data_IF_163653216996
#
_entry.id   IF_163653216996
#
_cell.length_a   1.000
_cell.length_b   1.000
_cell.length_c   1.000
_cell.angle_alpha   90.00
_cell.angle_beta   90.00
_cell.angle_gamma   90.00
#
_symmetry.space_group_name_H-M   'P 1'
#
loop_
_entity.id
_entity.type
_entity.pdbx_description
1 polymer ?
#
# COMPACT_ATOMS: atom_id res chain seq x y z
N UNK A 1 -57.31 15.32 6.94
CA UNK A 1 -56.53 14.06 7.35
C UNK A 1 -54.96 13.48 6.75
N UNK A 2 -54.10 14.59 5.81
CA UNK A 2 -54.22 14.18 4.51
C UNK A 2 -52.85 14.04 4.34
N UNK A 3 -52.21 14.19 5.75
CA UNK A 3 -50.58 14.11 5.91
C UNK A 3 -50.46 12.58 5.35
N UNK A 4 -51.06 11.12 5.71
CA UNK A 4 -51.21 9.99 6.19
C UNK A 4 -51.91 9.36 5.25
N UNK A 5 -51.57 8.66 3.92
CA UNK A 5 -52.18 8.02 2.99
C UNK A 5 -51.55 7.92 1.84
N UNK A 6 -52.31 6.80 0.77
CA UNK A 6 -51.39 6.83 -0.47
C UNK A 6 -51.96 8.29 -1.31
N UNK A 7 -52.75 8.95 -1.32
CA UNK A 7 -52.94 10.03 -1.89
C UNK A 7 -51.63 10.92 -1.15
N UNK A 8 -51.08 11.23 -0.31
CA UNK A 8 -49.94 11.87 0.43
C UNK A 8 -48.49 11.04 -0.24
N UNK A 9 -48.00 10.05 -0.60
CA UNK A 9 -47.17 9.21 -1.13
C UNK A 9 -47.20 9.32 -2.32
N UNK A 10 -47.89 9.23 -3.45
CA UNK A 10 -47.92 9.67 -5.00
C UNK A 10 -47.11 10.90 -5.19
N UNK A 11 -47.97 12.05 -4.59
CA UNK A 11 -46.71 13.40 -5.51
C UNK A 11 -45.28 13.14 -4.74
N UNK A 12 -44.61 12.21 -3.38
CA UNK A 12 -43.60 12.09 -2.89
C UNK A 12 -42.69 11.60 -4.27
N UNK A 13 -43.32 10.54 -4.66
CA UNK A 13 -42.60 9.47 -5.60
C UNK A 13 -42.08 9.87 -6.97
N UNK A 14 -43.70 10.77 -7.39
CA UNK A 14 -43.34 11.10 -8.45
C UNK A 14 -42.11 12.39 -9.18
N UNK A 15 -41.04 12.03 -9.93
CA UNK A 15 -39.62 12.71 -9.85
C UNK A 15 -40.16 13.56 -11.46
N UNK A 16 -41.03 13.54 -11.88
CA UNK A 16 -41.98 14.06 -12.89
C UNK A 16 -42.43 15.61 -12.73
N UNK A 17 -42.76 15.53 -10.94
CA UNK A 17 -42.87 17.02 -10.62
C UNK A 17 -42.24 17.59 -10.01
N UNK A 18 -41.54 18.86 -11.01
CA UNK A 18 -40.05 19.42 -10.43
C UNK A 18 -40.93 20.72 -9.24
N UNK A 19 -42.18 20.87 -8.98
CA UNK A 19 -42.43 21.91 -7.83
C UNK A 19 -42.47 21.23 -6.57
N UNK A 20 -42.33 20.15 -6.11
CA UNK A 20 -42.28 19.18 -4.96
C UNK A 20 -40.97 18.69 -4.35
N UNK A 21 -40.04 19.36 -5.50
CA UNK A 21 -38.58 18.71 -5.49
C UNK A 21 -37.98 20.44 -4.64
N UNK A 22 -37.91 21.33 -4.50
CA UNK A 22 -38.17 22.29 -4.21
C UNK A 22 -38.39 22.12 -2.41
N UNK A 23 -39.44 21.57 -1.85
CA UNK A 23 -39.98 21.33 -0.65
C UNK A 23 -39.63 19.84 0.22
N UNK A 24 -39.34 19.14 -0.86
CA UNK A 24 -39.10 17.65 -0.47
C UNK A 24 -37.92 16.96 -1.21
N UNK A 25 -36.93 16.49 -0.34
CA UNK A 25 -35.85 15.87 -1.08
C UNK A 25 -36.30 14.21 -1.30
N UNK A 26 -36.56 14.16 -2.28
CA UNK A 26 -37.57 12.55 -2.97
C UNK A 26 -36.33 11.49 -3.21
N UNK A 27 -34.79 11.11 -2.49
CA UNK A 27 -33.93 10.63 -1.65
C UNK A 27 -34.32 9.92 -0.23
N UNK A 28 -35.35 10.71 -0.09
CA UNK A 28 -35.79 10.04 0.82
C UNK A 28 -36.98 9.22 1.04
N UNK A 29 -37.80 9.50 0.13
CA UNK A 29 -38.76 8.40 -0.38
C UNK A 29 -38.50 7.38 -1.33
N UNK A 30 -37.54 7.61 -2.54
CA UNK A 30 -37.45 6.88 -3.46
C UNK A 30 -36.01 5.94 -2.20
N UNK A 31 -35.04 6.88 -2.14
CA UNK A 31 -33.81 5.92 -1.25
C UNK A 31 -32.83 5.93 -2.27
N UNK A 32 -31.36 5.41 -1.99
CA UNK A 32 -30.42 5.54 -3.01
C UNK A 32 -29.52 4.05 -2.80
N UNK A 33 -28.94 3.58 -3.40
CA UNK A 33 -27.97 2.72 -3.71
C UNK A 33 -27.16 2.98 -3.15
N UNK A 34 -26.78 1.99 -1.44
CA UNK A 34 -26.26 2.15 -0.53
C UNK A 34 -25.16 1.18 -1.16
N UNK A 35 -24.77 0.48 -2.02
CA UNK A 35 -23.95 -0.80 -2.50
C UNK A 35 -22.24 0.20 -2.50
N UNK A 36 -22.23 1.14 -2.81
CA UNK A 36 -20.82 1.56 -3.19
C UNK A 36 -20.47 2.44 -1.90
N UNK A 37 -21.18 3.15 -0.62
CA UNK A 37 -21.22 3.18 0.39
C UNK A 37 -20.92 2.30 0.76
N UNK A 38 -21.51 1.47 1.41
CA UNK A 38 -21.08 -0.18 2.23
C UNK A 38 -19.45 -0.49 1.78
N UNK A 39 -19.18 -0.34 0.40
CA UNK A 39 -17.63 -0.92 0.01
C UNK A 39 -17.08 -0.09 -0.04
N UNK A 40 -17.22 1.37 0.33
CA UNK A 40 -16.34 2.39 0.58
C UNK A 40 -16.19 2.68 2.38
N UNK A 41 -17.22 1.90 3.51
CA UNK A 41 -16.98 1.75 4.66
C UNK A 41 -16.36 0.32 4.73
N UNK A 42 -15.75 -0.50 3.74
CA UNK A 42 -15.36 -1.62 3.75
C UNK A 42 -16.59 -2.83 4.88
N UNK A 43 -17.60 -2.20 4.53
CA UNK A 43 -18.75 -3.41 4.76
C UNK A 43 -18.74 -4.31 3.78
N UNK A 44 -18.38 -5.79 4.24
CA UNK A 44 -18.57 -6.71 3.42
C UNK A 44 -20.10 -7.30 2.67
N UNK A 45 -20.34 -7.64 1.49
CA UNK A 45 -21.15 -7.84 1.26
C UNK A 45 -21.95 -9.34 1.55
N UNK A 46 -20.80 -10.12 2.31
CA UNK A 46 -21.04 -11.74 2.74
C UNK A 46 -20.99 -11.51 4.15
N UNK A 47 -22.15 -12.23 4.45
CA UNK A 47 -22.21 -12.35 6.08
C UNK A 47 -21.41 -12.20 7.52
N UNK A 48 -19.60 -11.81 6.79
CA UNK A 48 -19.03 -12.10 7.91
C UNK A 48 -19.13 -10.90 8.74
N UNK A 49 -19.23 -11.21 10.13
CA UNK A 49 -19.11 -9.86 10.96
C UNK A 49 -18.12 -9.30 11.15
N UNK A 50 -17.90 -7.78 10.57
CA UNK A 50 -16.42 -6.90 10.48
C UNK A 50 -17.13 -5.48 11.64
N UNK A 51 -16.15 -5.23 12.60
CA UNK A 51 -15.85 -3.69 12.96
C UNK A 51 -15.40 -2.81 11.66
N UNK A 52 -16.29 -1.60 11.53
CA UNK A 52 -15.63 -0.91 10.57
C UNK A 52 -15.37 0.54 11.48
N UNK A 53 -16.23 0.34 12.31
CA UNK A 53 -16.25 1.54 13.64
C UNK A 53 -14.68 1.79 14.02
N UNK A 54 -13.75 0.67 14.47
CA UNK A 54 -12.59 0.64 15.10
C UNK A 54 -11.70 1.81 14.09
N UNK A 55 -11.96 1.67 12.65
CA UNK A 55 -10.96 2.45 11.89
C UNK A 55 -11.63 3.37 10.93
N UNK A 56 -12.82 3.91 11.50
CA UNK A 56 -13.28 4.92 10.79
C UNK A 56 -12.83 6.39 10.40
N UNK A 57 -12.65 6.57 8.87
CA UNK A 57 -11.59 7.53 8.73
C UNK A 57 -12.71 8.92 8.92
N UNK A 58 -13.36 9.06 8.41
CA UNK A 58 -14.42 10.36 8.03
C UNK A 58 -15.69 9.82 7.73
N UNK A 59 -16.93 10.82 8.39
CA UNK A 59 -17.85 10.93 7.80
C UNK A 59 -18.41 10.58 6.44
N UNK A 60 -17.37 11.26 5.57
CA UNK A 60 -17.43 11.79 3.93
C UNK A 60 -16.14 11.33 3.22
N UNK A 61 -16.81 10.42 2.04
CA UNK A 61 -16.00 9.58 0.97
C UNK A 61 -14.41 10.72 0.85
N UNK A 62 -14.82 11.96 0.68
CA UNK A 62 -14.13 12.89 -0.01
C UNK A 62 -12.96 12.82 0.58
N UNK A 63 -13.32 13.15 1.86
CA UNK A 63 -11.71 13.66 2.85
C UNK A 63 -11.52 12.15 3.56
N UNK A 64 -11.97 10.74 3.73
CA UNK A 64 -11.23 9.30 3.75
C UNK A 64 -10.77 9.25 2.78
N UNK A 65 -9.20 9.64 3.08
CA UNK A 65 -7.93 10.01 1.86
C UNK A 65 -6.72 9.10 2.39
N UNK A 66 -6.75 8.84 3.77
CA UNK A 66 -6.22 7.97 4.31
C UNK A 66 -6.35 6.87 5.63
N UNK A 67 -6.00 5.77 5.55
CA UNK A 67 -6.24 4.83 6.57
C UNK A 67 -5.63 5.65 8.25
N UNK A 68 -6.45 5.63 9.19
CA UNK A 68 -6.27 5.93 10.70
C UNK A 68 -5.50 4.74 11.59
N UNK A 69 -5.20 4.72 12.72
CA UNK A 69 -4.58 4.03 13.43
C UNK A 69 -5.27 3.56 14.17
N UNK A 70 -5.69 2.20 14.44
CA UNK A 70 -6.92 2.33 15.82
C UNK A 70 -6.71 1.90 16.78
N UNK A 71 -7.00 1.85 17.93
CA UNK A 71 -6.45 1.57 18.95
C UNK A 71 -6.42 -0.20 18.93
N UNK A 72 -4.67 -0.07 19.95
CA UNK A 72 -4.50 -1.40 20.09
C UNK A 72 -3.41 -1.37 21.13
N UNK A 73 -3.21 -2.51 22.17
CA UNK A 73 -2.30 -2.88 23.09
C UNK A 73 -0.97 -3.52 22.97
N UNK A 74 -0.19 -2.38 23.49
CA UNK A 74 1.16 -3.09 23.50
C UNK A 74 1.68 -3.43 24.97
N UNK A 75 2.28 -4.39 25.41
CA UNK A 75 2.01 -5.06 26.54
C UNK A 75 3.30 -4.64 26.89
N UNK A 76 3.88 -4.58 28.15
CA UNK A 76 5.24 -3.82 28.39
C UNK A 76 6.65 -4.86 28.40
N UNK A 77 6.26 -5.97 27.78
CA UNK A 77 7.52 -6.79 27.23
C UNK A 77 7.17 -6.60 25.89
N UNK A 78 6.76 -6.04 25.02
CA UNK A 78 7.37 -5.78 23.95
C UNK A 78 7.81 -4.27 23.67
N UNK A 79 8.17 -3.67 25.18
CA UNK A 79 8.77 -1.88 25.27
C UNK A 79 10.41 -2.87 26.13
N UNK A 80 11.38 -2.03 25.47
CA UNK A 80 12.91 -2.06 26.06
C UNK A 80 13.33 -3.34 25.90
N UNK A 81 13.36 -4.20 24.71
CA UNK A 81 13.74 -5.30 24.64
C UNK A 81 15.27 -5.19 24.81
N UNK A 82 15.76 -6.13 25.30
CA UNK A 82 17.81 -5.84 25.16
C UNK A 82 18.26 -6.66 24.56
N UNK A 83 19.37 -6.31 23.59
CA UNK A 83 20.16 -6.86 22.89
C UNK A 83 19.93 -7.56 21.61
N UNK A 84 18.84 -6.78 21.24
CA UNK A 84 18.86 -7.15 19.87
C UNK A 84 19.69 -6.81 18.92
N UNK A 85 20.13 -8.22 17.65
CA UNK A 85 20.14 -7.88 17.13
C UNK A 85 22.23 -7.71 17.97
N UNK A 86 22.54 -8.22 19.53
CA UNK A 86 24.10 -7.55 19.71
C UNK A 86 24.37 -6.15 19.81
N UNK A 87 22.94 -5.01 19.89
CA UNK A 87 22.92 -4.03 20.20
C UNK A 87 23.35 -3.77 21.43
N UNK A 88 23.93 -3.07 21.70
CA UNK A 88 24.41 -2.24 23.53
C UNK A 88 23.07 -1.52 23.94
N UNK A 89 22.41 -0.87 23.07
CA UNK A 89 21.72 0.19 23.10
C UNK A 89 20.07 -0.18 22.91
N UNK A 90 19.32 0.09 23.79
CA UNK A 90 17.83 -0.22 23.46
C UNK A 90 16.98 1.19 22.99
N UNK A 91 15.91 1.36 22.29
CA UNK A 91 16.07 0.38 21.04
C UNK A 91 17.13 0.33 19.98
N UNK A 92 17.51 -0.62 19.23
CA UNK A 92 18.21 -0.67 18.31
C UNK A 92 18.15 0.36 16.99
N UNK A 93 19.44 0.96 16.88
CA UNK A 93 19.68 1.97 15.74
C UNK A 93 20.43 1.62 14.72
N UNK A 94 20.29 2.28 13.19
CA UNK A 94 21.46 1.89 12.29
C UNK A 94 22.14 3.13 11.90
N UNK A 95 23.23 3.87 12.69
CA UNK A 95 23.84 4.94 12.06
C UNK A 95 25.06 4.70 11.73
N UNK A 96 25.51 3.66 11.66
CA UNK A 96 27.03 3.34 11.19
C UNK A 96 27.21 2.79 9.86
N UNK A 97 27.59 2.77 8.51
CA UNK A 97 27.76 2.41 7.60
C UNK A 97 28.96 1.05 7.98
N UNK A 98 29.62 1.01 8.34
CA UNK A 98 30.88 0.13 8.23
C UNK A 98 30.21 -0.86 9.23
N UNK A 99 29.68 -0.36 10.78
CA UNK A 99 29.54 -1.07 11.71
C UNK A 99 28.37 -2.26 11.34
N UNK A 100 27.09 -1.48 10.70
CA UNK A 100 25.92 -2.13 10.52
C UNK A 100 26.06 -2.96 9.40
N UNK A 101 26.99 -3.21 8.71
CA UNK A 101 26.72 -4.37 7.35
C UNK A 101 26.42 -5.65 7.99
N UNK A 102 27.21 -6.10 9.21
CA UNK A 102 27.05 -7.24 9.37
C UNK A 102 25.43 -7.52 9.94
N UNK A 103 25.01 -6.86 10.35
CA UNK A 103 23.70 -6.83 10.90
C UNK A 103 22.98 -7.08 9.90
N UNK A 104 22.87 -5.77 8.50
CA UNK A 104 22.07 -6.29 7.41
C UNK A 104 22.04 -7.31 6.48
N UNK A 105 23.07 -7.61 6.87
CA UNK A 105 23.17 -8.93 5.99
C UNK A 105 22.70 -10.12 6.33
N UNK A 106 22.35 -10.42 7.23
CA UNK A 106 21.12 -11.28 8.12
C UNK A 106 19.77 -11.11 7.67
N UNK A 107 19.22 -10.18 7.17
CA UNK A 107 17.72 -9.95 6.99
C UNK A 107 17.74 -10.95 5.35
N UNK A 108 16.62 -10.78 5.32
CA UNK A 108 16.12 -11.81 3.99
C UNK A 108 15.95 -10.57 2.85
N UNK A 109 15.82 -10.65 1.63
CA UNK A 109 15.49 -9.76 0.46
C UNK A 109 14.17 -8.81 0.93
N UNK A 110 13.16 -9.49 1.32
CA UNK A 110 11.57 -8.66 1.70
C UNK A 110 12.06 -7.25 2.73
N UNK A 111 12.90 -8.26 3.97
CA UNK A 111 13.36 -7.05 4.99
C UNK A 111 13.56 -6.28 4.17
N UNK A 112 15.07 -6.33 3.31
CA UNK A 112 15.79 -5.40 3.05
C UNK A 112 14.88 -4.33 2.02
N UNK A 113 13.93 -4.64 1.23
CA UNK A 113 13.14 -3.86 0.36
C UNK A 113 12.07 -3.11 1.22
N UNK A 114 11.36 -3.78 2.38
CA UNK A 114 10.94 -3.05 3.85
C UNK A 114 11.66 -1.78 4.00
N UNK A 115 12.86 -2.12 4.41
CA UNK A 115 13.90 -1.26 5.09
C UNK A 115 13.82 0.36 4.18
N UNK A 116 14.32 -0.56 2.75
CA UNK A 116 14.78 0.32 1.45
C UNK A 116 13.79 1.61 1.31
N UNK A 117 12.37 1.36 1.34
CA UNK A 117 11.46 2.26 0.96
C UNK A 117 10.87 2.37 2.08
N UNK A 118 10.63 1.99 3.57
CA UNK A 118 9.99 2.88 4.70
C UNK A 118 11.15 4.03 5.10
N UNK A 119 12.22 3.92 5.31
CA UNK A 119 13.27 5.28 5.80
C UNK A 119 13.99 5.78 4.63
N UNK A 120 13.89 6.91 3.81
CA UNK A 120 14.28 7.31 2.76
C UNK A 120 15.51 8.41 3.58
N UNK A 121 16.38 8.17 3.00
CA UNK A 121 17.23 9.44 2.84
C UNK A 121 18.21 9.60 4.70
N UNK A 122 18.25 7.77 4.96
CA UNK A 122 18.87 7.41 6.01
C UNK A 122 20.12 6.48 5.62
N UNK A 123 20.94 6.15 6.42
CA UNK A 123 22.14 5.62 6.90
C UNK A 123 21.56 3.59 6.46
N UNK A 124 20.53 3.50 6.66
CA UNK A 124 19.87 1.99 6.61
C UNK A 124 19.45 1.72 5.15
N UNK A 125 18.82 3.12 4.84
CA UNK A 125 18.80 3.13 3.39
C UNK A 125 19.57 2.72 2.35
N UNK A 126 20.66 3.36 2.46
CA UNK A 126 22.21 3.17 1.92
C UNK A 126 22.52 1.37 2.17
N UNK A 127 22.28 1.37 3.57
CA UNK A 127 23.50 0.00 4.14
C UNK A 127 22.34 -1.33 3.14
N UNK A 128 20.53 -1.05 2.96
CA UNK A 128 20.26 -2.27 2.32
C UNK A 128 20.19 -1.94 0.80
N UNK A 129 20.35 -0.79 0.64
CA UNK A 129 20.82 -0.87 -1.05
C UNK A 129 22.09 -1.52 -1.45
N UNK A 130 23.23 -1.53 -0.73
CA UNK A 130 24.61 -2.22 -0.90
C UNK A 130 24.47 -3.59 -0.80
N UNK A 131 23.79 -3.84 0.57
CA UNK A 131 23.37 -5.20 0.21
C UNK A 131 22.31 -6.26 -0.42
N UNK A 132 21.35 -5.44 -1.29
CA UNK A 132 20.15 -6.03 -2.18
C UNK A 132 21.75 -5.85 -3.46
N UNK A 133 22.75 -4.69 -3.16
CA UNK A 133 23.11 -4.83 -4.59
C UNK A 133 24.26 -5.63 -4.60
N UNK A 134 24.99 -6.27 -3.89
CA UNK A 134 25.57 -7.41 -3.44
C UNK A 134 24.70 -8.61 -3.80
N UNK A 135 23.70 -8.87 -3.65
CA UNK A 135 22.67 -9.98 -3.94
C UNK A 135 22.29 -10.02 -5.31
N UNK A 136 22.68 -8.71 -6.55
CA UNK A 136 22.50 -9.27 -7.81
C UNK A 136 21.71 -8.29 -7.95
N UNK A 137 20.42 -7.40 -7.00
CA UNK A 137 19.59 -6.63 -7.26
C UNK A 137 20.23 -5.45 -8.18
N UNK A 138 19.10 -4.76 -8.93
CA UNK A 138 19.11 -3.89 -9.52
C UNK A 138 18.58 -2.78 -9.24
N UNK A 139 18.63 -1.29 -9.01
CA UNK A 139 17.65 -0.53 -8.39
C UNK A 139 17.33 0.31 -10.18
N UNK A 140 15.78 0.16 -10.40
CA UNK A 140 15.63 0.96 -11.65
C UNK A 140 15.06 2.28 -11.33
N UNK A 141 15.53 3.55 -11.57
CA UNK A 141 16.18 5.05 -11.16
C UNK A 141 14.61 5.54 -11.32
N UNK A 142 13.82 5.18 -12.33
CA UNK A 142 12.78 5.78 -13.11
C UNK A 142 11.91 5.12 -12.20
N UNK A 143 11.53 4.00 -12.57
CA UNK A 143 10.21 2.90 -11.94
C UNK A 143 10.18 2.99 -10.62
N UNK A 144 11.39 3.41 -9.71
CA UNK A 144 11.90 3.16 -8.50
C UNK A 144 11.40 1.85 -7.75
N UNK A 145 11.95 0.82 -8.83
CA UNK A 145 11.50 -0.36 -8.41
C UNK A 145 13.14 -1.45 -8.55
N UNK A 146 12.96 -2.22 -7.82
CA UNK A 146 13.90 -3.60 -7.58
C UNK A 146 13.82 -4.72 -8.60
N UNK A 147 14.76 -5.07 -9.39
CA UNK A 147 14.52 -5.87 -10.07
C UNK A 147 16.31 -6.81 -10.54
N UNK A 148 16.01 -8.10 -10.50
CA UNK A 148 17.16 -9.07 -10.50
C UNK A 148 16.98 -10.05 -11.93
N UNK A 149 17.59 -10.14 -12.34
CA UNK A 149 17.82 -11.66 -13.74
C UNK A 149 17.28 -12.72 -13.34
N UNK A 150 16.19 -13.45 -14.43
CA UNK A 150 15.78 -14.44 -13.86
C UNK A 150 16.70 -15.64 -14.09
N UNK A 151 17.15 -16.32 -13.79
CA UNK A 151 18.38 -17.47 -13.74
C UNK A 151 17.69 -18.34 -14.92
N UNK A 152 16.68 -18.66 -14.92
CA UNK A 152 16.60 -19.49 -16.02
C UNK A 152 16.61 -18.75 -17.84
N UNK A 153 17.25 -17.51 -18.09
CA UNK A 153 17.02 -16.81 -18.92
C UNK A 153 18.29 -16.06 -19.27
N UNK A 154 18.99 -16.04 -20.08
CA UNK A 154 19.97 -15.10 -20.60
C UNK A 154 19.49 -13.74 -21.32
N UNK A 155 19.80 -12.72 -20.96
CA UNK A 155 19.42 -11.06 -22.25
C UNK A 155 19.78 -11.50 -22.94
N UNK A 156 19.65 -10.97 -24.14
CA UNK A 156 19.64 -10.47 -25.30
C UNK A 156 20.69 -9.07 -25.34
N UNK A 157 21.31 -8.66 -25.61
CA UNK A 157 22.15 -7.26 -25.32
C UNK A 157 21.78 -6.29 -27.10
N UNK A 158 20.83 -5.46 -27.12
CA UNK A 158 21.00 -4.71 -27.99
C UNK A 158 22.00 -4.33 -28.70
N UNK A 159 22.16 -4.09 -29.83
CA UNK A 159 23.18 -4.26 -30.97
C UNK A 159 23.72 -2.84 -30.66
N UNK A 160 23.58 -1.48 -30.14
CA UNK A 160 23.77 -0.52 -29.52
C UNK A 160 24.75 -0.70 -28.41
N UNK A 161 24.61 -1.67 -27.97
CA UNK A 161 25.14 -2.37 -26.60
C UNK A 161 24.32 -0.93 -25.29
N UNK A 162 23.48 -0.41 -25.07
CA UNK A 162 23.13 0.13 -24.42
C UNK A 162 21.87 -0.67 -23.42
N UNK A 163 21.40 -1.32 -24.01
CA UNK A 163 19.80 -2.11 -23.39
C UNK A 163 19.94 -3.23 -23.39
N UNK A 164 19.25 -4.29 -22.66
CA UNK A 164 19.30 -5.92 -23.02
C UNK A 164 17.85 -5.72 -22.65
N UNK A 165 17.52 -7.17 -23.21
CA UNK A 165 16.17 -7.94 -23.76
C UNK A 165 16.24 -9.21 -22.98
N UNK A 166 15.45 -9.50 -21.73
CA UNK A 166 15.06 -10.59 -21.19
C UNK A 166 14.15 -10.85 -19.93
N UNK A 167 14.25 -12.04 -19.09
CA UNK A 167 13.28 -12.18 -18.21
C UNK A 167 13.84 -11.52 -17.15
N UNK A 168 13.20 -10.81 -15.69
CA UNK A 168 13.38 -10.37 -15.05
C UNK A 168 12.41 -10.33 -13.75
N UNK A 169 13.02 -10.28 -12.51
CA UNK A 169 11.95 -10.82 -11.69
C UNK A 169 11.88 -8.99 -10.89
N UNK A 170 11.00 -8.47 -10.87
CA UNK A 170 10.67 -7.20 -10.37
C UNK A 170 10.25 -7.64 -8.87
N UNK A 171 10.21 -6.63 -8.12
CA UNK A 171 9.49 -6.63 -6.56
C UNK A 171 8.75 -5.44 -6.82
N UNK A 172 7.34 -6.06 -6.32
CA UNK A 172 6.33 -5.13 -6.06
C UNK A 172 5.86 -4.99 -4.77
N UNK A 173 6.62 -3.36 -4.34
CA UNK A 173 6.26 -3.33 -2.99
C UNK A 173 4.88 -3.21 -2.18
N UNK A 174 3.97 -2.82 -3.40
CA UNK A 174 2.44 -2.62 -2.78
C UNK A 174 1.97 -3.54 -2.63
N UNK A 175 1.94 -5.16 -3.60
CA UNK A 175 2.01 -6.83 -3.74
C UNK A 175 2.50 -7.02 -2.53
N UNK A 176 3.75 -6.83 -2.24
CA UNK A 176 4.36 -7.50 -1.76
C UNK A 176 4.79 -8.85 -2.22
N UNK A 177 4.90 -8.68 -4.02
CA UNK A 177 5.75 -10.51 -4.67
C UNK A 177 6.72 -9.57 -5.61
N UNK A 178 7.11 -10.79 -5.87
CA UNK A 178 7.95 -10.82 -6.76
C UNK A 178 7.30 -11.07 -7.90
N UNK A 179 7.92 -10.44 -9.18
CA UNK A 179 6.60 -10.88 -10.40
C UNK A 179 8.28 -10.95 -11.87
N UNK A 180 7.65 -11.92 -12.32
CA UNK A 180 8.45 -12.17 -13.16
C UNK A 180 7.80 -10.95 -14.52
N UNK A 181 8.50 -10.34 -15.20
CA UNK A 181 8.28 -9.73 -16.55
C UNK A 181 9.41 -9.81 -17.82
N UNK A 182 9.01 -10.25 -18.90
CA UNK A 182 10.19 -9.63 -20.44
C UNK A 182 10.39 -7.91 -20.08
N UNK A 183 11.23 -7.72 -20.27
CA UNK A 183 12.19 -6.25 -20.22
C UNK A 183 13.35 -6.32 -21.13
N UNK A 184 12.84 -4.60 -21.66
CA UNK A 184 13.96 -4.70 -22.60
C UNK A 184 14.76 -3.28 -21.52
N UNK A 185 15.83 -3.77 -20.44
CA UNK A 185 16.26 -2.58 -19.55
C UNK A 185 16.71 -1.85 -20.48
N UNK A 186 17.54 -0.49 -19.93
CA UNK A 186 18.19 0.11 -20.48
C UNK A 186 19.55 0.84 -19.45
N UNK A 187 20.56 0.27 -19.46
CA UNK A 187 21.82 0.34 -18.36
C UNK A 187 21.76 1.76 -18.09
N UNK A 188 21.70 2.78 -18.40
CA UNK A 188 21.34 4.19 -17.77
C UNK A 188 20.58 4.20 -17.11
N UNK A 189 19.44 3.57 -16.85
CA UNK A 189 18.28 3.34 -16.27
C UNK A 189 18.52 2.57 -14.71
N UNK A 190 19.20 1.55 -14.62
CA UNK A 190 19.49 1.19 -13.42
C UNK A 190 20.99 1.67 -12.73
N UNK A 191 20.91 1.42 -11.08
CA UNK A 191 22.17 1.83 -10.52
C UNK A 191 22.86 0.50 -10.14
#
# INVERSE_FOLDING_TARGET
MDKFGLEALVPLVDLSNSETSTEYDHSMTIGTDLSCMLHSLGIPKESGRQRVLDTFQSPWAETSRSEVEPRFYVPDSFKDIPEVLQSTVTPPYFDSVPGDQQRVALFQDETLFFLFYKHPGTVLQELTYLELRKRNWRYHKTLKAWLTKDPMMEPVVSPDGQSERGSYVFFDPQRWEKCQREFLLFYNAIM
#
